data_IF_643768175420
#
_entry.id   IF_643768175420
#
_cell.length_a   1.000
_cell.length_b   1.000
_cell.length_c   1.000
_cell.angle_alpha   90.00
_cell.angle_beta   90.00
_cell.angle_gamma   90.00
#
_symmetry.space_group_name_H-M   'P 1'
#
loop_
_entity.id
_entity.type
_entity.pdbx_description
1 polymer ?
#
# COMPACT_ATOMS: atom_id res chain seq x y z
N UNK A 1 -7.89 -7.15 -5.97
CA UNK A 1 -7.00 -7.50 -6.60
C UNK A 1 -6.50 -8.98 -6.31
N UNK A 2 -6.22 -9.79 -6.67
CA UNK A 2 -5.54 -10.93 -7.07
C UNK A 2 -3.86 -11.64 -7.08
N UNK A 3 -3.37 -12.30 -6.63
CA UNK A 3 -1.62 -12.92 -6.38
C UNK A 3 -2.14 -14.46 -6.14
N UNK A 4 -0.87 -15.21 -6.41
CA UNK A 4 -0.48 -16.54 -6.27
C UNK A 4 0.17 -16.73 -4.83
N UNK A 5 0.38 -17.95 -4.48
CA UNK A 5 1.39 -18.73 -3.14
C UNK A 5 2.64 -18.57 -4.03
N UNK A 6 2.76 -18.89 -4.81
CA UNK A 6 3.88 -18.83 -5.88
C UNK A 6 4.54 -17.55 -6.25
N UNK A 7 4.15 -16.41 -6.80
CA UNK A 7 4.29 -15.19 -6.84
C UNK A 7 4.94 -14.43 -5.41
N UNK A 8 3.95 -14.84 -4.42
CA UNK A 8 4.68 -13.95 -3.48
C UNK A 8 5.84 -15.01 -2.83
N UNK A 9 5.86 -16.49 -2.90
CA UNK A 9 7.38 -17.09 -2.64
C UNK A 9 8.62 -16.35 -3.25
N UNK A 10 8.43 -16.02 -4.59
CA UNK A 10 9.69 -15.62 -5.15
C UNK A 10 10.02 -14.13 -4.32
N UNK A 11 9.77 -13.59 -3.75
CA UNK A 11 9.83 -12.64 -2.74
C UNK A 11 10.24 -12.93 -1.35
N UNK A 12 10.33 -13.92 -1.15
CA UNK A 12 11.16 -14.45 0.08
C UNK A 12 10.61 -13.34 1.31
N UNK A 13 9.41 -13.89 1.61
CA UNK A 13 8.25 -13.71 2.62
C UNK A 13 9.15 -14.11 3.50
N UNK A 14 8.81 -13.30 5.01
CA UNK A 14 9.03 -13.63 6.53
C UNK A 14 8.87 -14.98 6.78
N UNK A 15 9.60 -16.24 7.28
CA UNK A 15 8.62 -17.58 7.89
C UNK A 15 7.62 -16.93 8.66
N UNK A 16 7.51 -16.43 9.80
CA UNK A 16 6.14 -16.12 10.41
C UNK A 16 4.78 -16.15 9.57
N UNK A 17 5.48 -14.71 8.66
CA UNK A 17 4.20 -14.33 7.98
C UNK A 17 3.61 -15.87 6.86
N UNK A 18 4.58 -16.41 6.40
CA UNK A 18 4.19 -17.57 5.14
C UNK A 18 3.59 -18.59 6.29
N UNK A 19 4.03 -19.01 7.38
CA UNK A 19 3.56 -19.69 7.82
C UNK A 19 2.28 -20.02 8.11
N UNK A 20 1.77 -18.81 8.78
CA UNK A 20 0.41 -18.23 9.23
C UNK A 20 -0.39 -17.96 8.04
N UNK A 21 -0.02 -17.22 7.01
CA UNK A 21 -0.49 -17.78 5.39
C UNK A 21 -1.06 -18.91 5.13
N UNK A 22 -0.12 -20.21 5.04
CA UNK A 22 -0.54 -21.35 4.55
C UNK A 22 -1.53 -22.39 5.69
N UNK A 23 -0.97 -22.21 6.90
CA UNK A 23 -2.06 -22.59 7.45
C UNK A 23 -3.42 -22.37 7.97
N UNK A 24 -3.67 -21.15 7.77
CA UNK A 24 -5.31 -20.41 7.43
C UNK A 24 -5.44 -20.71 6.07
N UNK A 25 -4.97 -20.97 5.12
CA UNK A 25 -5.47 -21.93 3.72
C UNK A 25 -5.40 -23.08 3.68
N UNK A 26 -4.93 -23.83 4.71
CA UNK A 26 -5.42 -25.02 4.71
C UNK A 26 -4.14 -25.75 3.99
N UNK A 27 -3.43 -25.13 3.55
CA UNK A 27 -2.07 -25.32 2.69
C UNK A 27 -0.42 -26.00 3.03
N UNK A 28 0.33 -27.08 2.85
CA UNK A 28 1.40 -27.41 3.21
C UNK A 28 2.20 -27.16 2.01
N UNK A 29 2.50 -25.98 0.97
CA UNK A 29 3.09 -25.88 -0.19
C UNK A 29 2.40 -24.76 -0.63
N UNK A 30 3.01 -23.90 -1.85
CA UNK A 30 2.80 -23.02 -2.79
C UNK A 30 2.17 -23.37 -3.97
N UNK A 31 1.20 -22.68 -4.53
CA UNK A 31 0.54 -23.14 -5.74
C UNK A 31 0.34 -22.26 -6.35
N UNK A 32 -0.24 -22.14 -7.66
CA UNK A 32 -0.94 -21.06 -8.56
C UNK A 32 -2.43 -20.87 -8.56
N UNK A 33 -3.10 -21.30 -7.17
CA UNK A 33 -4.68 -20.88 -7.15
C UNK A 33 -4.66 -19.37 -6.92
N UNK A 34 -5.14 -18.78 -7.72
CA UNK A 34 -5.69 -16.97 -7.52
C UNK A 34 -6.04 -16.91 -5.69
N UNK A 35 -5.12 -16.39 -5.46
CA UNK A 35 -5.58 -15.80 -3.67
C UNK A 35 -5.89 -14.29 -3.33
N UNK A 36 -6.75 -14.39 -3.21
CA UNK A 36 -7.31 -12.76 -3.09
C UNK A 36 -6.52 -12.14 -1.76
N UNK A 37 -6.14 -10.68 -2.21
CA UNK A 37 -5.53 -10.17 -1.30
C UNK A 37 -6.22 -9.15 0.07
N UNK A 38 -7.17 -9.39 0.18
CA UNK A 38 -8.56 -9.51 0.88
C UNK A 38 -8.62 -10.57 1.91
N UNK A 39 -8.27 -11.72 1.78
CA UNK A 39 -8.01 -13.08 2.24
C UNK A 39 -6.61 -12.84 3.14
N UNK A 40 -5.34 -12.48 2.70
CA UNK A 40 -4.07 -12.15 3.42
C UNK A 40 -4.70 -11.14 4.51
N UNK A 41 -5.02 -9.74 4.15
CA UNK A 41 -5.03 -8.98 5.14
C UNK A 41 -6.14 -9.35 6.20
N UNK A 42 -7.22 -10.58 6.42
CA UNK A 42 -8.04 -11.64 6.79
C UNK A 42 -7.44 -11.96 7.95
N UNK A 43 -6.24 -12.68 7.02
CA UNK A 43 -5.23 -13.87 8.09
C UNK A 43 -4.42 -13.49 8.77
N UNK A 44 -3.75 -12.35 8.09
CA UNK A 44 -2.30 -11.56 8.31
C UNK A 44 -2.14 -10.26 8.68
N UNK A 45 -3.27 -9.63 8.66
CA UNK A 45 -3.57 -8.46 8.64
C UNK A 45 -2.77 -7.75 7.95
N UNK A 46 -2.76 -6.02 7.68
CA UNK A 46 -2.85 -5.09 6.68
C UNK A 46 -1.13 -5.23 6.55
N UNK A 47 -0.19 -5.24 7.45
CA UNK A 47 1.26 -5.20 7.08
C UNK A 47 1.35 -6.41 6.28
N UNK A 48 1.00 -7.20 6.41
CA UNK A 48 1.89 -8.67 5.10
C UNK A 48 0.87 -8.60 4.03
N UNK A 49 -0.55 -8.22 4.20
CA UNK A 49 -1.07 -7.99 3.30
C UNK A 49 -0.74 -6.75 1.81
N UNK A 50 -0.05 -5.80 2.43
CA UNK A 50 0.49 -4.57 1.90
C UNK A 50 1.68 -4.91 1.02
N UNK A 51 2.56 -6.14 2.45
CA UNK A 51 3.86 -6.63 1.67
C UNK A 51 3.70 -7.53 0.13
N UNK A 52 2.59 -8.12 0.20
CA UNK A 52 1.92 -8.91 -0.74
C UNK A 52 1.64 -7.96 -2.04
N UNK A 53 1.36 -7.02 -1.66
CA UNK A 53 1.07 -5.77 -3.35
C UNK A 53 2.51 -6.10 -4.10
N UNK A 54 3.81 -6.63 -4.33
CA UNK A 54 4.70 -6.23 -4.84
C UNK A 54 4.54 -7.88 -5.53
N UNK A 55 3.95 -9.06 -5.50
CA UNK A 55 3.03 -9.99 -6.29
C UNK A 55 2.64 -9.72 -6.85
N UNK A 56 1.86 -8.73 -7.46
CA UNK A 56 0.54 -8.38 -8.17
C UNK A 56 1.02 -7.46 -9.05
N UNK A 57 0.43 -7.71 -10.24
CA UNK A 57 1.29 -6.94 -11.68
C UNK A 57 -0.46 -6.02 -11.72
N UNK A 58 0.09 -5.09 -12.91
CA UNK A 58 -1.03 -4.47 -14.01
C UNK A 58 -2.04 -3.65 -12.78
N UNK A 59 -1.99 -3.03 -11.43
CA UNK A 59 -2.53 -2.59 -10.27
C UNK A 59 -1.60 -1.10 -9.99
N UNK A 60 -1.00 -0.73 -10.62
CA UNK A 60 0.06 0.76 -10.19
C UNK A 60 -0.68 1.91 -10.05
N UNK A 61 -1.70 2.30 -10.72
CA UNK A 61 -2.42 3.09 -10.69
C UNK A 61 -3.57 3.20 -9.28
N UNK A 62 -3.67 1.96 -8.87
CA UNK A 62 -4.77 1.79 -7.90
C UNK A 62 -4.13 1.68 -6.43
N UNK A 63 -2.95 1.07 -6.93
CA UNK A 63 -1.82 0.97 -5.51
C UNK A 63 -1.23 2.76 -5.04
N UNK A 64 -1.47 3.51 -6.08
CA UNK A 64 -0.75 4.84 -6.14
C UNK A 64 -2.14 5.93 -5.32
N UNK A 65 -3.24 5.58 -5.97
CA UNK A 65 -4.17 6.55 -5.35
C UNK A 65 -4.67 5.45 -3.98
N UNK A 66 -4.49 4.43 -3.58
CA UNK A 66 -4.21 4.18 -1.91
C UNK A 66 -3.06 4.95 -1.47
N UNK A 67 -2.14 5.09 -2.04
CA UNK A 67 -1.16 5.82 -1.01
C UNK A 67 -1.35 6.93 -1.09
N UNK A 68 -2.38 7.49 -1.84
CA UNK A 68 -2.62 9.16 -1.54
C UNK A 68 -3.59 9.46 -0.91
N UNK A 69 -4.38 8.46 -0.81
CA UNK A 69 -6.01 8.34 0.03
C UNK A 69 -5.47 7.98 1.42
N UNK A 70 -4.34 7.77 1.79
CA UNK A 70 -3.52 7.38 3.11
C UNK A 70 -3.15 8.35 3.42
N UNK A 71 -2.74 9.25 2.62
CA UNK A 71 -2.00 10.68 3.11
C UNK A 71 -2.76 11.96 3.21
N UNK A 72 -3.70 11.60 2.27
CA UNK A 72 -4.88 12.81 2.52
C UNK A 72 -5.68 12.54 3.85
N UNK A 73 -6.10 11.43 4.46
CA UNK A 73 -6.67 11.18 5.56
C UNK A 73 -5.93 11.53 6.77
N UNK A 74 -4.36 12.06 6.77
CA UNK A 74 -3.63 12.42 7.66
C UNK A 74 -3.37 14.04 7.31
N UNK A 75 -3.69 14.40 6.00
CA UNK A 75 -3.26 15.66 5.69
C UNK A 75 -3.38 16.66 6.64
N UNK A 76 -4.23 17.09 7.59
CA UNK A 76 -4.57 18.03 8.45
C UNK A 76 -3.48 18.33 9.30
N UNK A 77 -2.62 17.27 9.21
CA UNK A 77 -1.20 17.21 10.59
C UNK A 77 -0.44 17.67 9.42
N UNK A 78 -0.50 17.74 8.69
CA UNK A 78 0.50 18.46 7.34
C UNK A 78 0.84 19.92 7.28
N UNK A 79 1.80 20.55 7.47
CA UNK A 79 2.01 21.99 8.02
C UNK A 79 3.11 22.30 6.82
N UNK A 80 3.52 21.35 6.11
CA UNK A 80 4.97 21.56 4.80
C UNK A 80 3.88 21.85 3.53
N UNK A 81 3.97 22.94 3.08
CA UNK A 81 2.96 23.14 1.98
C UNK A 81 3.84 22.07 0.52
N UNK A 82 5.06 21.60 0.93
CA UNK A 82 5.67 20.68 0.16
C UNK A 82 5.14 19.73 0.08
N UNK A 83 4.68 18.90 1.07
CA UNK A 83 4.18 17.86 2.03
C UNK A 83 2.75 17.42 1.07
N UNK A 84 1.64 18.78 1.17
CA UNK A 84 0.75 18.98 0.49
C UNK A 84 0.94 19.12 -1.61
N UNK A 85 1.69 19.60 -1.83
CA UNK A 85 1.97 19.27 -3.09
C UNK A 85 2.55 18.38 -3.70
N UNK A 86 2.83 17.87 -3.04
CA UNK A 86 3.56 16.08 -3.49
C UNK A 86 2.19 15.16 -3.55
N UNK A 87 0.89 15.65 -2.51
CA UNK A 87 -0.20 14.04 -2.90
C UNK A 87 -0.78 14.87 -3.61
N UNK A 88 -0.57 15.95 -3.91
CA UNK A 88 -1.66 16.32 -5.27
C UNK A 88 -0.57 16.05 -6.48
N UNK A 89 0.27 16.28 -6.87
CA UNK A 89 1.22 15.74 -7.95
C UNK A 89 0.80 14.05 -7.61
N UNK A 90 1.14 13.33 -6.68
CA UNK A 90 0.90 11.88 -7.28
C UNK A 90 -0.68 11.11 -7.38
N UNK A 91 -1.21 12.10 -6.89
CA UNK A 91 -2.65 11.54 -7.30
C UNK A 91 -2.99 12.31 -9.17
N UNK A 92 -2.77 13.48 -9.34
CA UNK A 92 -2.63 13.69 -10.96
C UNK A 92 -1.31 12.16 -11.63
N UNK A 93 -0.78 11.81 -10.99
CA UNK A 93 0.47 11.04 -12.00
C UNK A 93 -0.60 9.78 -11.67
N UNK A 94 -1.16 9.93 -11.25
CA UNK A 94 -1.97 8.28 -11.14
C UNK A 94 -2.64 8.28 -11.86
N UNK A 95 -3.17 9.50 -12.34
CA UNK A 95 -4.93 9.81 -13.25
C UNK A 95 -4.31 10.04 -14.35
N UNK A 96 -2.99 9.37 -14.79
CA UNK A 96 -2.55 9.89 -15.98
C UNK A 96 -2.13 11.92 -16.23
N UNK A 97 -2.47 12.74 -15.44
CA UNK A 97 -2.25 14.26 -15.69
C UNK A 97 -0.83 14.94 -15.01
N UNK A 98 0.15 14.02 -14.56
CA UNK A 98 1.43 14.37 -14.22
C UNK A 98 2.07 13.35 -14.84
N UNK A 99 3.53 14.17 -15.10
CA UNK A 99 4.67 13.43 -15.36
C UNK A 99 5.54 12.29 -14.29
N UNK A 100 6.08 11.66 -14.88
CA UNK A 100 7.10 11.47 -14.13
C UNK A 100 8.14 12.01 -13.14
N UNK A 101 8.78 12.92 -14.12
CA UNK A 101 9.38 14.05 -13.41
C UNK A 101 9.09 15.04 -12.94
N UNK A 102 7.80 15.34 -12.96
CA UNK A 102 6.89 16.14 -11.82
C UNK A 102 6.44 15.26 -10.46
N UNK A 103 6.19 13.90 -10.85
CA UNK A 103 6.46 13.16 -9.89
C UNK A 103 7.55 13.23 -8.38
N UNK A 104 8.97 12.93 -9.04
CA UNK A 104 9.95 12.25 -8.55
C UNK A 104 10.31 14.05 -8.32
N UNK A 105 10.24 15.79 -8.80
CA UNK A 105 10.44 16.55 -8.22
C UNK A 105 9.76 17.23 -6.92
N UNK A 106 8.62 16.23 -6.88
CA UNK A 106 7.90 16.60 -5.83
C UNK A 106 8.03 15.53 -4.58
N UNK A 107 7.90 14.35 -5.04
CA UNK A 107 8.52 13.48 -3.65
C UNK A 107 10.00 14.05 -3.28
N UNK A 108 10.91 14.37 -3.98
CA UNK A 108 12.52 15.36 -3.23
C UNK A 108 12.04 16.13 -2.39
N UNK A 109 11.18 17.36 -2.43
CA UNK A 109 10.83 18.29 -1.96
C UNK A 109 10.24 17.82 -0.65
N UNK A 110 9.19 16.95 -0.76
CA UNK A 110 8.36 16.37 0.49
C UNK A 110 9.38 15.00 1.28
N UNK A 111 10.40 14.83 0.89
CA UNK A 111 11.62 14.14 1.69
C UNK A 111 12.12 14.37 2.61
N UNK A 112 12.50 16.13 1.97
CA UNK A 112 13.25 16.71 3.32
C UNK A 112 12.12 17.43 4.33
N UNK A 113 10.61 17.51 4.06
CA UNK A 113 9.75 17.94 5.37
C UNK A 113 9.31 16.57 6.08
N UNK A 114 9.26 15.72 5.37
CA UNK A 114 8.66 14.45 5.91
C UNK A 114 9.59 14.01 7.19
N UNK A 115 11.02 14.30 7.22
CA UNK A 115 12.31 13.81 8.17
C UNK A 115 12.19 14.72 9.31
N UNK A 116 11.15 16.17 9.23
CA UNK A 116 11.03 16.87 10.42
C UNK A 116 10.30 16.35 10.81
N UNK A 117 9.14 15.76 10.67
CA UNK A 117 7.83 15.84 10.92
C UNK A 117 7.39 14.39 11.59
N UNK A 118 8.14 13.51 11.66
CA UNK A 118 8.32 12.02 12.06
C UNK A 118 7.72 11.75 13.71
N UNK A 119 6.84 12.21 14.04
CA UNK A 119 6.11 11.86 15.41
C UNK A 119 5.09 10.67 15.33
N UNK A 120 5.68 9.93 16.01
CA UNK A 120 4.74 8.35 16.00
C UNK A 120 3.13 8.15 16.42
N UNK A 121 2.86 9.37 17.04
CA UNK A 121 1.19 9.01 17.67
C UNK A 121 0.19 8.66 16.40
N UNK A 122 0.66 9.76 14.92
CA UNK A 122 -0.36 9.17 14.29
C UNK A 122 -0.36 7.99 13.16
N UNK A 123 0.47 6.85 13.65
CA UNK A 123 0.56 5.42 12.95
C UNK A 123 -0.53 4.77 13.44
N UNK A 124 -1.06 4.94 15.13
CA UNK A 124 -1.98 3.85 15.63
C UNK A 124 -3.14 3.89 15.06
N UNK A 125 -3.61 5.63 15.16
CA UNK A 125 -4.83 5.90 14.28
C UNK A 125 -5.60 5.53 13.49
N UNK A 126 -4.81 5.80 12.50
CA UNK A 126 -4.47 4.98 11.11
C UNK A 126 -4.95 4.00 10.36
N UNK A 127 -4.70 2.92 11.72
CA UNK A 127 -4.16 1.69 10.69
C UNK A 127 -6.20 0.89 9.96
N UNK A 128 -7.31 0.82 11.08
CA UNK A 128 -8.39 0.49 10.78
C UNK A 128 -8.93 1.45 9.69
N UNK A 129 -8.71 2.38 9.73
CA UNK A 129 -8.67 3.56 8.46
C UNK A 129 -8.09 2.77 6.86
N UNK A 130 -7.28 2.91 7.26
CA UNK A 130 -6.13 2.50 6.00
C UNK A 130 -6.29 0.86 5.79
N UNK A 131 -6.99 -0.05 6.54
CA UNK A 131 -7.80 -1.64 6.43
C UNK A 131 -8.58 -1.66 5.30
N UNK A 132 -9.71 -0.70 5.82
CA UNK A 132 -11.11 -0.13 4.82
C UNK A 132 -10.48 0.27 3.85
N UNK A 133 -9.19 1.34 2.78
CA UNK A 133 -8.61 1.37 2.40
C UNK A 133 -8.44 0.72 1.03
N UNK A 134 -7.54 -0.02 1.87
CA UNK A 134 -7.06 -1.41 1.19
C UNK A 134 -7.99 -2.26 0.34
N UNK A 135 -9.28 -2.70 1.41
CA UNK A 135 -10.30 -2.98 0.99
C UNK A 135 -10.88 -2.73 -0.56
N UNK A 136 -11.35 -1.30 -0.32
CA UNK A 136 -11.95 -0.31 -1.36
C UNK A 136 -10.86 -0.67 -2.33
N UNK A 137 -9.25 -0.35 -2.93
CA UNK A 137 -8.27 -0.82 -3.80
C UNK A 137 -8.28 -2.21 -4.13
N UNK A 138 -8.48 -2.80 -3.60
CA UNK A 138 -8.53 -4.40 -3.96
C UNK A 138 -9.65 -4.69 -4.84
N UNK A 139 -11.13 -4.17 -4.38
CA UNK A 139 -12.10 -4.65 -5.37
C UNK A 139 -12.11 -3.39 -6.51
N UNK A 140 -11.34 -2.19 -6.41
CA UNK A 140 -11.28 -1.54 -7.74
C UNK A 140 -11.93 0.05 -7.44
N UNK A 141 -12.72 -0.02 -6.61
CA UNK A 141 -13.51 1.61 -5.93
C UNK A 141 -12.82 2.94 -5.56
N UNK A 142 -11.30 2.65 -6.09
CA UNK A 142 -10.79 3.96 -5.45
C UNK A 142 -10.29 4.66 -7.03
#
# INVERSE_FOLDING_TARGET
>A
MKTTLNKIRVHSPCANGWEKLLKNLGKTRADDEPLALTTILESNGLDDALWCLRAVDGHEREMRLYAVECARSVQHLMTDKRSLDAIDVAERFANGKATQQELNAAWGAAWGAARAAAGGAARAAAGDAQANLFILMCEGAL
#
